data_IF_743733539689
#
_entry.id   IF_743733539689
#
_cell.length_a   1.000
_cell.length_b   1.000
_cell.length_c   1.000
_cell.angle_alpha   90.00
_cell.angle_beta   90.00
_cell.angle_gamma   90.00
#
_symmetry.space_group_name_H-M   'P 1'
#
loop_
_entity.id
_entity.type
_entity.pdbx_description
1 polymer ?
#
# COMPACT_ATOMS: atom_id res chain seq x y z
N UNK A 1 9.60 9.16 -3.59
CA UNK A 1 9.69 9.30 -2.14
C UNK A 1 8.23 8.89 -1.67
N UNK A 2 8.24 7.45 -0.73
CA UNK A 2 6.61 7.62 -0.26
C UNK A 2 6.43 8.07 0.84
N UNK A 3 5.11 8.59 0.95
CA UNK A 3 4.53 9.55 1.67
C UNK A 3 3.49 8.55 2.74
N UNK A 4 2.44 8.36 2.27
CA UNK A 4 1.75 7.46 3.05
C UNK A 4 1.10 6.02 2.14
N UNK A 5 0.98 4.68 2.83
CA UNK A 5 0.77 3.71 2.27
C UNK A 5 -0.69 3.39 2.69
N UNK A 6 -1.83 2.88 2.13
CA UNK A 6 -2.60 2.41 2.55
C UNK A 6 -3.28 1.73 2.04
N UNK A 7 -3.89 0.29 2.98
CA UNK A 7 -4.13 -1.27 2.59
C UNK A 7 -5.62 -0.87 2.02
N UNK A 8 -6.08 -1.45 0.58
CA UNK A 8 -7.15 -1.10 -0.29
C UNK A 8 -7.49 -2.88 -0.07
N UNK A 9 -9.17 -3.02 0.05
CA UNK A 9 -9.46 -4.30 0.74
C UNK A 9 -11.13 -3.98 -1.01
N UNK A 10 -10.95 -5.35 -0.97
CA UNK A 10 -12.00 -5.81 -1.80
C UNK A 10 -13.46 -5.70 -1.58
N UNK A 11 -14.28 -4.85 -1.44
CA UNK A 11 -15.39 -4.61 -1.03
C UNK A 11 -16.60 -6.03 -1.07
N UNK A 12 -15.95 -6.55 -2.06
CA UNK A 12 -17.22 -8.00 -2.26
C UNK A 12 -16.66 -9.15 -1.48
N UNK A 13 -15.60 -9.17 -1.35
CA UNK A 13 -14.90 -10.26 -0.75
C UNK A 13 -14.27 -9.79 0.89
N UNK A 14 -14.25 -8.42 1.16
CA UNK A 14 -13.32 -7.72 2.63
C UNK A 14 -12.26 -8.09 2.80
N UNK A 15 -11.94 -8.80 1.53
CA UNK A 15 -9.92 -9.45 1.77
C UNK A 15 -8.97 -8.12 1.29
N UNK A 16 -8.02 -8.25 1.97
CA UNK A 16 -6.96 -6.98 1.37
C UNK A 16 -6.58 -7.81 -0.26
N UNK A 17 -6.20 -6.22 -0.79
CA UNK A 17 -6.44 -6.43 -2.32
C UNK A 17 -5.02 -5.91 -2.72
N UNK A 18 -5.03 -4.78 -2.66
CA UNK A 18 -3.67 -4.30 -2.78
C UNK A 18 -2.83 -3.26 -2.07
N UNK A 19 -1.87 -2.41 -2.25
CA UNK A 19 -1.65 -1.11 -1.28
C UNK A 19 -1.80 -0.12 -2.23
N UNK A 20 -1.87 0.76 -1.74
CA UNK A 20 -2.43 2.09 -2.66
C UNK A 20 -1.27 3.39 -1.67
N UNK A 21 -0.36 3.87 -2.52
CA UNK A 21 0.99 4.68 -2.16
C UNK A 21 0.77 5.95 -2.29
N UNK A 22 0.54 6.93 -1.87
CA UNK A 22 0.86 8.49 -2.05
C UNK A 22 2.35 8.36 -1.91
N UNK A 23 2.65 9.67 -3.00
CA UNK A 23 4.09 9.75 -2.81
C UNK A 23 4.02 11.27 -2.56
N UNK A 24 5.12 11.64 -2.04
CA UNK A 24 4.95 13.35 -1.67
C UNK A 24 4.59 14.44 -2.37
N UNK A 25 4.60 13.83 -3.67
CA UNK A 25 4.74 15.04 -4.82
C UNK A 25 2.77 14.83 -5.03
N UNK A 26 2.32 14.00 -4.60
CA UNK A 26 1.12 13.67 -4.79
C UNK A 26 0.45 12.54 -5.36
N UNK A 27 1.27 11.96 -6.22
CA UNK A 27 0.93 11.09 -7.08
C UNK A 27 0.58 10.13 -5.75
N UNK A 28 -0.55 8.66 -6.70
CA UNK A 28 -1.20 7.62 -6.25
C UNK A 28 -0.97 6.88 -7.27
N UNK A 29 -0.56 5.53 -6.36
CA UNK A 29 -0.35 4.15 -7.45
C UNK A 29 -0.73 3.23 -6.42
N UNK A 30 -1.57 2.13 -7.22
CA UNK A 30 -2.16 1.00 -7.13
C UNK A 30 -0.91 -0.29 -6.93
N UNK A 31 -0.51 -0.33 -6.31
CA UNK A 31 0.77 -1.27 -5.96
C UNK A 31 -0.08 -3.10 -5.33
N UNK A 32 -0.02 -3.95 -6.39
CA UNK A 32 -0.77 -5.37 -6.39
C UNK A 32 0.51 -6.00 -5.21
N UNK A 33 -0.15 -7.32 -4.64
CA UNK A 33 0.14 -8.13 -3.44
C UNK A 33 1.36 -9.10 -4.53
N UNK A 34 2.52 -8.59 -5.14
CA UNK A 34 3.40 -9.46 -6.22
C UNK A 34 4.81 -9.59 -5.15
N UNK A 35 5.63 -10.19 -4.49
CA UNK A 35 6.60 -10.52 -4.00
C UNK A 35 7.63 -9.91 -4.88
N UNK A 36 7.56 -10.33 -6.48
CA UNK A 36 8.41 -9.89 -7.78
C UNK A 36 7.95 -8.53 -7.74
N UNK A 37 7.37 -7.80 -7.48
CA UNK A 37 7.38 -6.12 -7.67
C UNK A 37 8.04 -5.29 -7.19
N UNK A 38 8.73 -4.65 -7.91
CA UNK A 38 9.78 -3.74 -7.06
C UNK A 38 9.04 -2.60 -6.38
N UNK A 39 7.81 -2.46 -6.72
CA UNK A 39 6.92 -1.05 -5.82
C UNK A 39 6.35 -1.48 -4.35
N UNK A 40 6.28 -3.17 -4.75
CA UNK A 40 5.76 -3.80 -3.06
C UNK A 40 6.67 -3.75 -2.29
N UNK A 41 8.43 -4.33 -2.85
CA UNK A 41 9.36 -4.33 -2.34
C UNK A 41 9.89 -2.97 -1.48
N UNK A 42 9.60 -2.30 -2.42
CA UNK A 42 9.72 -0.61 -2.09
C UNK A 42 8.90 -0.43 -0.50
N UNK A 43 7.82 -0.86 -0.60
CA UNK A 43 6.74 -0.90 0.12
C UNK A 43 7.11 -0.93 1.59
N UNK A 44 7.38 -2.94 1.39
CA UNK A 44 7.64 -3.42 2.74
C UNK A 44 9.00 -2.81 3.12
N UNK A 45 9.91 -2.13 2.45
CA UNK A 45 11.05 -1.68 3.27
C UNK A 45 10.79 -0.78 3.94
N UNK A 46 9.76 0.20 2.96
CA UNK A 46 9.46 1.51 3.60
C UNK A 46 8.91 1.04 5.01
N UNK A 47 7.75 0.17 5.84
CA UNK A 47 7.22 -0.33 6.53
C UNK A 47 8.33 -0.41 7.40
N UNK A 48 9.25 -1.35 7.32
CA UNK A 48 10.50 -2.22 8.00
C UNK A 48 11.36 -0.47 8.14
N UNK A 49 11.14 0.33 7.80
CA UNK A 49 12.19 1.66 8.17
C UNK A 49 11.43 2.37 9.65
N UNK A 50 9.94 2.12 9.34
CA UNK A 50 9.25 2.66 10.55
C UNK A 50 8.33 3.42 9.75
N UNK A 51 7.67 3.06 8.45
CA UNK A 51 7.01 3.67 7.82
C UNK A 51 5.08 3.38 8.70
N UNK A 52 4.31 4.08 8.81
CA UNK A 52 3.14 3.56 9.32
C UNK A 52 1.78 3.57 7.86
N UNK A 53 1.53 2.12 8.21
CA UNK A 53 0.37 1.92 7.19
C UNK A 53 -0.89 2.10 7.23
N UNK A 54 -1.64 2.84 6.84
CA UNK A 54 -3.08 2.91 7.47
C UNK A 54 -3.93 1.61 6.72
N UNK A 55 -4.80 1.15 7.85
CA UNK A 55 -4.99 0.11 7.62
C UNK A 55 -7.13 0.41 7.47
N UNK A 56 -7.72 0.70 6.37
CA UNK A 56 -8.91 1.14 6.22
C UNK A 56 -9.90 -0.06 5.58
N UNK A 57 -9.91 -1.03 6.70
CA UNK A 57 -11.02 -2.21 6.28
C UNK A 57 -12.68 -2.03 5.83
N UNK A 58 -12.76 -2.48 4.97
CA UNK A 58 -14.29 -1.96 4.72
C UNK A 58 -15.67 -2.35 6.22
N UNK A 59 -16.59 -1.79 6.46
CA UNK A 59 -17.24 -2.05 7.64
C UNK A 59 -18.77 -3.18 6.85
#
# INVERSE_FOLDING_TARGET
MINTVTKNYDTTTNQFCSYQVTYSDGTIWSVPLDETNTDYQEIQQWIADGGTVIDNPPE
#
